data_IF_613263506165
#
_entry.id   IF_613263506165
#
_cell.length_a   1.000
_cell.length_b   1.000
_cell.length_c   1.000
_cell.angle_alpha   90.00
_cell.angle_beta   90.00
_cell.angle_gamma   90.00
#
_symmetry.space_group_name_H-M   'P 1'
#
loop_
_entity.id
_entity.type
_entity.pdbx_description
1 polymer ?
#
# COMPACT_ATOMS: atom_id res chain seq x y z
N UNK A 1 27.22 -22.53 26.93
CA UNK A 1 26.73 -23.99 26.40
C UNK A 1 26.32 -23.35 24.91
N UNK A 2 27.27 -23.62 23.89
CA UNK A 2 27.50 -23.37 22.85
C UNK A 2 26.02 -24.11 21.73
N UNK A 3 25.37 -23.31 20.89
CA UNK A 3 24.64 -22.97 20.11
C UNK A 3 25.21 -24.40 19.11
N UNK A 4 24.50 -25.33 18.52
CA UNK A 4 24.93 -25.70 17.32
C UNK A 4 24.33 -25.05 16.32
N UNK A 5 24.53 -24.79 14.90
CA UNK A 5 24.24 -24.16 13.88
C UNK A 5 22.78 -24.22 13.87
N UNK A 6 22.12 -25.18 13.55
CA UNK A 6 20.61 -25.03 13.74
C UNK A 6 19.48 -24.30 14.80
N UNK A 7 19.97 -24.15 15.99
CA UNK A 7 20.10 -23.49 17.14
C UNK A 7 19.84 -22.09 16.87
N UNK A 8 20.92 -21.83 16.19
CA UNK A 8 21.56 -20.72 15.77
C UNK A 8 20.35 -19.91 14.66
N UNK A 9 20.68 -20.54 13.76
CA UNK A 9 19.29 -20.41 12.80
C UNK A 9 18.43 -20.15 12.83
N UNK A 10 17.80 -21.01 13.86
CA UNK A 10 16.08 -20.41 15.09
C UNK A 10 16.10 -19.34 15.57
N UNK A 11 17.55 -18.92 16.25
CA UNK A 11 17.17 -17.72 16.90
C UNK A 11 17.05 -16.41 15.83
N UNK A 12 18.11 -16.39 14.84
CA UNK A 12 18.04 -15.83 14.08
C UNK A 12 16.78 -15.78 13.29
N UNK A 13 16.06 -16.79 12.60
CA UNK A 13 14.87 -16.69 12.39
C UNK A 13 14.07 -16.41 13.10
N UNK A 14 13.90 -16.57 14.69
CA UNK A 14 12.76 -15.96 15.50
C UNK A 14 13.29 -14.01 15.45
N UNK A 15 14.32 -13.50 15.33
CA UNK A 15 14.26 -11.98 15.32
C UNK A 15 13.80 -11.75 14.23
N UNK A 16 14.60 -12.19 13.22
CA UNK A 16 13.96 -11.42 11.67
C UNK A 16 12.47 -11.41 11.65
N UNK A 17 11.40 -12.81 12.08
CA UNK A 17 10.28 -12.63 12.27
C UNK A 17 9.78 -11.57 12.78
N UNK A 18 10.38 -11.06 14.23
CA UNK A 18 9.96 -10.23 15.22
C UNK A 18 10.16 -8.89 14.75
N UNK A 19 11.43 -8.56 14.30
CA UNK A 19 11.84 -7.53 13.61
C UNK A 19 10.62 -6.92 12.44
N UNK A 20 10.29 -8.12 12.06
CA UNK A 20 9.53 -8.00 10.37
C UNK A 20 8.35 -7.49 10.88
N UNK A 21 7.77 -7.82 12.26
CA UNK A 21 6.27 -7.56 12.28
C UNK A 21 6.35 -6.80 12.78
N UNK A 22 7.42 -5.85 13.75
CA UNK A 22 7.43 -4.45 14.06
C UNK A 22 7.74 -3.55 12.67
N UNK A 23 8.55 -3.78 12.31
CA UNK A 23 8.30 -2.93 10.70
C UNK A 23 7.24 -3.30 9.48
N UNK A 24 6.29 -3.92 10.21
CA UNK A 24 5.21 -4.39 9.07
C UNK A 24 4.01 -3.03 8.77
N UNK A 25 4.09 -2.83 7.55
CA UNK A 25 3.40 -1.68 7.43
C UNK A 25 1.34 -1.37 6.98
N UNK A 26 1.40 -3.24 7.58
CA UNK A 26 0.11 -3.42 7.32
C UNK A 26 -0.65 -3.43 8.69
N UNK A 27 0.44 -3.48 9.88
CA UNK A 27 -0.27 -3.82 11.02
C UNK A 27 0.64 -5.25 11.32
N UNK A 28 -0.02 -5.48 12.84
CA UNK A 28 0.44 -6.52 13.30
C UNK A 28 -0.80 -7.85 13.22
N UNK A 29 -0.62 -8.92 13.84
CA UNK A 29 -1.47 -9.84 14.01
C UNK A 29 -2.97 -8.94 13.41
N UNK A 30 -3.91 -9.40 13.17
CA UNK A 30 -5.63 -9.12 13.72
C UNK A 30 -5.60 -7.28 13.38
N UNK A 31 -4.41 -6.58 13.10
CA UNK A 31 -4.36 -5.40 12.55
C UNK A 31 -4.04 -4.56 13.79
N UNK A 32 -3.57 -5.21 14.80
CA UNK A 32 -2.48 -4.65 15.83
C UNK A 32 -1.10 -3.51 15.64
N UNK A 33 -1.63 -2.29 15.94
CA UNK A 33 -0.56 -1.46 15.71
C UNK A 33 0.56 -2.00 16.12
N UNK A 34 1.59 -1.70 15.20
CA UNK A 34 2.95 -1.73 15.00
C UNK A 34 3.89 -0.63 15.07
N UNK A 35 5.22 -0.46 15.52
CA UNK A 35 6.51 0.75 15.38
C UNK A 35 5.72 1.64 14.13
N UNK A 36 5.58 0.71 13.13
CA UNK A 36 5.72 1.31 11.86
C UNK A 36 4.49 2.04 11.42
N UNK A 37 3.33 1.48 12.12
CA UNK A 37 2.03 1.92 11.70
C UNK A 37 1.58 3.06 12.88
N UNK A 38 2.46 3.10 13.78
CA UNK A 38 2.63 4.30 14.52
C UNK A 38 3.14 5.21 13.79
N UNK A 39 3.74 5.20 13.46
CA UNK A 39 5.49 6.45 12.66
C UNK A 39 4.46 6.85 11.66
N UNK A 40 3.52 5.83 10.68
CA UNK A 40 2.54 6.62 9.68
C UNK A 40 1.49 7.21 10.13
N UNK A 41 0.82 7.08 11.27
CA UNK A 41 0.13 7.70 11.22
C UNK A 41 -0.01 8.99 12.16
N UNK A 42 1.40 9.28 13.03
CA UNK A 42 2.25 10.07 13.00
C UNK A 42 2.26 11.38 12.12
N UNK A 43 2.63 10.69 11.10
CA UNK A 43 3.04 11.82 9.66
C UNK A 43 2.09 11.67 9.31
N UNK A 44 0.77 11.08 8.87
CA UNK A 44 -0.23 11.72 8.31
C UNK A 44 -0.77 12.58 9.14
N UNK A 45 -0.91 12.81 10.78
CA UNK A 45 -1.47 13.57 11.40
C UNK A 45 -0.79 15.01 11.05
N UNK A 46 1.11 15.23 11.08
CA UNK A 46 1.58 16.45 10.79
C UNK A 46 1.28 16.79 9.27
N UNK A 47 0.83 15.94 8.62
CA UNK A 47 0.75 16.41 7.15
C UNK A 47 -0.67 17.29 6.86
N UNK A 48 -1.73 16.68 8.24
CA UNK A 48 -2.77 17.25 8.31
C UNK A 48 -3.35 18.25 9.04
N UNK A 49 -1.89 19.00 10.30
CA UNK A 49 -1.80 19.77 11.14
C UNK A 49 -0.93 20.91 10.19
N UNK A 50 0.02 20.61 9.39
CA UNK A 50 1.16 21.51 9.04
C UNK A 50 1.34 21.19 7.37
N UNK A 51 1.14 20.39 6.67
CA UNK A 51 1.39 19.82 5.35
C UNK A 51 2.55 19.30 5.15
N UNK A 52 3.16 18.86 6.41
CA UNK A 52 4.57 18.19 6.40
C UNK A 52 4.33 16.89 5.60
N UNK A 53 5.21 16.81 4.83
CA UNK A 53 4.89 15.44 3.97
C UNK A 53 6.10 14.56 4.10
N UNK A 54 7.18 14.69 4.78
CA UNK A 54 8.47 14.28 5.24
C UNK A 54 9.00 14.71 6.81
N UNK A 55 9.53 13.84 7.33
CA UNK A 55 10.41 13.54 8.43
C UNK A 55 11.61 12.81 8.11
N UNK A 56 12.78 13.69 8.37
CA UNK A 56 13.64 13.11 8.71
C UNK A 56 14.27 12.67 10.14
N UNK A 57 15.01 10.98 9.66
CA UNK A 57 15.00 10.05 10.72
C UNK A 57 17.12 10.67 10.87
N UNK A 58 16.86 11.28 12.31
CA UNK A 58 18.04 11.49 13.22
C UNK A 58 18.52 10.51 14.32
N UNK A 59 19.20 9.91 14.08
CA UNK A 59 20.21 8.92 15.58
C UNK A 59 21.31 9.75 15.92
N UNK A 60 21.64 10.04 16.95
CA UNK A 60 22.72 10.53 17.53
C UNK A 60 22.92 11.63 16.95
N UNK A 61 22.33 12.94 15.90
CA UNK A 61 22.74 13.70 15.54
C UNK A 61 23.00 13.57 13.98
N UNK A 62 22.77 11.99 13.42
CA UNK A 62 23.02 11.97 12.17
C UNK A 62 21.68 11.41 11.06
N UNK A 63 21.25 11.78 10.25
CA UNK A 63 20.78 11.70 9.18
C UNK A 63 20.83 10.49 8.58
N UNK A 64 19.83 9.35 9.01
CA UNK A 64 20.16 8.17 8.29
C UNK A 64 19.13 7.36 7.38
N UNK A 65 18.16 8.17 7.22
CA UNK A 65 16.78 7.82 6.48
C UNK A 65 15.81 9.27 6.42
N UNK A 66 14.60 8.73 5.90
CA UNK A 66 13.82 9.62 5.85
C UNK A 66 12.12 8.41 5.61
N UNK A 67 11.26 9.08 6.30
CA UNK A 67 9.72 8.56 6.60
C UNK A 67 8.95 9.55 5.54
N UNK A 68 8.56 9.38 4.74
CA UNK A 68 7.85 10.30 3.41
C UNK A 68 6.26 9.60 3.18
N UNK A 69 5.51 10.91 2.82
CA UNK A 69 3.90 10.69 2.60
C UNK A 69 4.45 10.47 1.01
N UNK A 70 3.12 9.78 0.72
CA UNK A 70 3.09 9.16 -1.17
C UNK A 70 1.90 10.41 -1.67
N UNK A 71 2.24 11.09 -1.96
CA UNK A 71 0.93 12.41 -2.45
C UNK A 71 0.90 12.02 -3.89
N UNK A 72 -0.82 12.07 -4.66
CA UNK A 72 -0.55 11.87 -5.50
C UNK A 72 -0.66 13.75 -6.10
N UNK A 73 -0.40 14.34 -7.26
CA UNK A 73 0.20 15.50 -7.96
C UNK A 73 -1.46 15.98 -7.70
N UNK A 74 -1.84 17.26 -7.66
CA UNK A 74 -2.92 17.95 -7.44
C UNK A 74 -3.18 18.08 -9.32
N UNK A 75 -3.81 17.41 -9.50
CA UNK A 75 -4.43 17.39 -10.89
C UNK A 75 -5.86 18.80 -11.08
N UNK A 76 -5.03 19.71 -11.82
CA UNK A 76 -6.08 21.01 -12.15
C UNK A 76 -6.25 20.93 -13.20
N UNK A 77 -8.38 20.90 -13.55
CA UNK A 77 -8.62 21.25 -14.98
C UNK A 77 -10.00 20.98 -15.51
N UNK A 78 -10.92 20.87 -16.52
CA UNK A 78 -12.15 21.64 -16.34
C UNK A 78 -12.53 20.08 -16.83
N UNK A 79 -13.30 18.87 -16.04
CA UNK A 79 -14.13 18.14 -15.99
C UNK A 79 -15.31 18.20 -15.67
N UNK A 80 -16.22 17.16 -16.77
CA UNK A 80 -17.66 17.22 -16.94
C UNK A 80 -17.82 16.72 -15.62
N UNK A 81 -18.84 16.89 -15.06
CA UNK A 81 -19.25 16.06 -13.39
C UNK A 81 -20.91 15.86 -13.63
N UNK A 82 -21.59 14.40 -13.67
CA UNK A 82 -22.42 14.15 -13.52
C UNK A 82 -22.99 14.90 -12.33
N UNK A 83 -23.75 15.94 -12.54
CA UNK A 83 -24.55 16.73 -11.42
C UNK A 83 -26.07 16.03 -10.93
N UNK A 84 -26.59 15.25 -11.67
CA UNK A 84 -27.46 14.12 -11.28
C UNK A 84 -27.76 13.28 -11.92
N UNK A 85 -27.26 12.31 -11.38
CA UNK A 85 -26.89 10.84 -11.67
C UNK A 85 -28.67 9.92 -12.34
N UNK A 86 -29.61 10.84 -11.63
CA UNK A 86 -30.69 10.18 -12.10
C UNK A 86 -30.87 10.78 -13.98
N UNK A 87 -30.55 12.07 -13.95
CA UNK A 87 -30.87 12.76 -15.10
C UNK A 87 -29.88 12.30 -16.11
N UNK A 88 -29.21 11.91 -15.74
CA UNK A 88 -27.61 11.26 -16.48
C UNK A 88 -28.28 10.29 -17.09
N UNK A 89 -28.32 9.03 -16.32
CA UNK A 89 -28.90 7.65 -16.47
C UNK A 89 -30.29 7.86 -17.69
N UNK A 90 -30.94 8.27 -16.99
CA UNK A 90 -32.13 8.36 -18.10
C UNK A 90 -31.89 9.11 -19.69
N UNK A 91 -30.96 10.03 -19.60
CA UNK A 91 -30.40 10.41 -21.17
C UNK A 91 -29.53 9.38 -21.30
N UNK A 92 -28.87 8.79 -20.77
CA UNK A 92 -27.81 7.35 -21.60
C UNK A 92 -28.75 6.41 -21.90
N UNK A 93 -30.47 6.11 -21.46
CA UNK A 93 -31.29 4.89 -21.78
C UNK A 93 -32.33 5.69 -22.43
N UNK A 94 -32.75 6.90 -22.86
CA UNK A 94 -33.58 7.66 -23.50
C UNK A 94 -33.22 8.49 -24.85
N UNK A 95 -32.39 9.04 -24.75
CA UNK A 95 -31.74 9.85 -25.85
C UNK A 95 -30.97 9.40 -26.56
N UNK A 96 -30.81 9.44 -27.80
CA UNK A 96 -29.98 8.71 -29.32
C UNK A 96 -28.42 8.97 -29.02
N UNK A 97 -28.21 10.38 -28.37
CA UNK A 97 -27.03 10.14 -28.77
C UNK A 97 -26.40 9.03 -27.16
N UNK A 98 -27.11 9.31 -26.00
CA UNK A 98 -27.02 8.67 -24.73
C UNK A 98 -26.70 7.48 -25.01
N UNK A 99 -28.08 6.65 -26.07
CA UNK A 99 -27.94 5.21 -26.20
C UNK A 99 -26.00 4.57 -26.81
N UNK A 100 -26.14 5.70 -27.94
CA UNK A 100 -24.77 5.66 -28.86
C UNK A 100 -23.92 5.64 -28.18
N UNK A 101 -23.71 6.44 -26.76
CA UNK A 101 -22.61 6.71 -25.96
C UNK A 101 -22.38 5.32 -24.84
N UNK A 102 -23.46 4.97 -24.76
CA UNK A 102 -23.34 3.42 -23.74
C UNK A 102 -22.86 2.58 -24.10
N UNK A 103 -23.85 2.25 -25.76
CA UNK A 103 -23.27 0.92 -26.39
C UNK A 103 -21.63 1.23 -26.32
N UNK A 104 -21.23 2.12 -27.38
CA UNK A 104 -20.22 2.33 -27.70
C UNK A 104 -18.76 2.01 -26.28
N UNK A 105 -19.68 2.80 -25.05
CA UNK A 105 -18.58 2.49 -23.65
C UNK A 105 -19.06 0.98 -23.59
N UNK A 106 -19.26 0.06 -23.44
CA UNK A 106 -19.84 -1.28 -23.03
C UNK A 106 -19.08 -2.08 -24.39
N UNK A 107 -19.21 -1.73 -25.32
CA UNK A 107 -18.59 -2.54 -26.46
C UNK A 107 -16.93 -2.20 -26.47
N UNK A 108 -16.44 -0.86 -26.05
CA UNK A 108 -14.87 -0.83 -26.16
C UNK A 108 -14.10 -0.45 -24.86
N UNK A 109 -14.98 -0.55 -23.71
CA UNK A 109 -14.59 -0.25 -22.40
C UNK A 109 -14.55 -1.56 -21.41
N UNK A 110 -13.62 -2.69 -21.45
CA UNK A 110 -14.00 -3.62 -20.49
C UNK A 110 -13.97 -3.17 -19.44
N UNK A 111 -13.25 -2.71 -18.89
CA UNK A 111 -13.16 -2.12 -17.49
C UNK A 111 -14.68 -1.49 -16.84
N UNK A 112 -15.07 -0.93 -17.91
CA UNK A 112 -16.57 -0.32 -17.60
C UNK A 112 -17.79 -1.22 -17.45
N UNK A 113 -17.82 -2.33 -18.69
CA UNK A 113 -18.26 -3.62 -19.12
C UNK A 113 -18.59 -4.20 -18.00
N UNK A 114 -17.14 -4.71 -17.60
CA UNK A 114 -16.91 -5.60 -16.05
C UNK A 114 -17.90 -4.80 -14.91
N UNK A 115 -17.53 -3.28 -14.51
CA UNK A 115 -17.99 -2.78 -13.29
C UNK A 115 -19.54 -2.85 -13.68
N UNK A 116 -19.90 -2.71 -14.79
CA UNK A 116 -21.42 -2.83 -15.03
C UNK A 116 -22.37 -4.13 -14.82
N UNK A 117 -21.54 -4.96 -15.04
CA UNK A 117 -21.78 -6.80 -14.96
C UNK A 117 -21.71 -6.76 -13.79
N UNK A 118 -21.32 -6.43 -12.73
CA UNK A 118 -20.72 -6.49 -11.13
C UNK A 118 -22.27 -5.96 -10.76
N UNK A 119 -22.31 -4.43 -10.98
CA UNK A 119 -23.78 -3.66 -10.42
C UNK A 119 -25.15 -4.49 -10.91
N UNK A 120 -25.46 -4.78 -12.08
CA UNK A 120 -26.39 -5.37 -12.81
C UNK A 120 -26.49 -6.71 -12.22
N UNK A 121 -25.35 -7.74 -11.95
CA UNK A 121 -26.05 -9.09 -11.15
C UNK A 121 -25.75 -9.05 -9.35
N UNK A 122 -25.37 -7.42 -9.26
CA UNK A 122 -25.78 -8.06 -8.05
C UNK A 122 -26.87 -8.55 -7.15
N UNK A 123 -28.11 -8.45 -8.00
CA UNK A 123 -29.26 -8.85 -6.98
C UNK A 123 -29.27 -10.57 -7.36
N UNK A 124 -28.50 -10.74 -8.60
CA UNK A 124 -28.27 -12.67 -8.79
C UNK A 124 -29.13 -12.77 -9.86
N UNK A 125 -29.81 -11.68 -10.71
CA UNK A 125 -30.26 -11.88 -11.88
C UNK A 125 -29.27 -11.38 -12.92
N UNK A 126 -28.74 -12.82 -14.21
CA UNK A 126 -27.89 -12.72 -15.15
C UNK A 126 -28.66 -12.23 -16.08
N UNK A 127 -28.17 -10.35 -16.88
CA UNK A 127 -28.49 -9.81 -18.17
C UNK A 127 -28.35 -10.87 -18.89
N UNK A 128 -29.48 -10.76 -20.13
CA UNK A 128 -29.36 -10.84 -21.01
C UNK A 128 -28.03 -10.98 -21.98
N UNK A 129 -27.59 -11.94 -22.98
CA UNK A 129 -26.09 -11.46 -23.45
C UNK A 129 -25.12 -11.83 -22.32
N UNK A 130 -25.19 -12.00 -21.45
CA UNK A 130 -23.88 -12.70 -20.50
C UNK A 130 -24.29 -14.30 -20.02
N UNK A 131 -23.07 -14.81 -20.30
CA UNK A 131 -22.86 -16.27 -19.92
C UNK A 131 -22.03 -16.35 -18.49
N UNK A 132 -22.14 -17.76 -17.63
CA UNK A 132 -21.40 -17.64 -16.20
C UNK A 132 -20.23 -18.27 -16.64
N UNK A 133 -18.66 -18.29 -16.14
CA UNK A 133 -17.79 -18.90 -16.95
C UNK A 133 -16.97 -18.93 -15.63
N UNK A 134 -16.13 -20.21 -15.33
CA UNK A 134 -15.52 -20.50 -14.72
C UNK A 134 -14.10 -19.70 -14.41
N UNK A 135 -13.53 -19.08 -13.17
CA UNK A 135 -12.18 -18.06 -13.20
C UNK A 135 -11.68 -18.42 -11.89
N UNK A 136 -10.22 -18.22 -12.15
CA UNK A 136 -8.97 -18.79 -10.98
C UNK A 136 -8.21 -17.50 -11.33
N UNK A 137 -8.35 -16.91 -9.90
CA UNK A 137 -7.70 -15.41 -10.12
C UNK A 137 -6.94 -15.28 -8.45
N UNK A 138 -5.67 -15.59 -8.65
CA UNK A 138 -4.98 -15.04 -7.28
C UNK A 138 -4.39 -13.99 -6.77
N UNK A 139 -5.09 -13.37 -5.25
CA UNK A 139 -4.61 -11.85 -4.60
C UNK A 139 -3.78 -11.42 -5.41
N UNK A 140 -3.49 -9.77 -5.25
CA UNK A 140 -2.53 -8.70 -5.49
C UNK A 140 -2.94 -7.46 -4.53
N UNK A 141 -1.98 -7.03 -3.83
CA UNK A 141 -1.70 -6.03 -3.35
C UNK A 141 -0.43 -5.40 -3.63
N UNK A 142 -0.61 -3.87 -3.42
CA UNK A 142 0.53 -2.79 -4.03
C UNK A 142 1.11 -1.62 -3.58
N UNK A 143 0.74 -1.76 -1.83
CA UNK A 143 1.49 -1.31 -0.89
C UNK A 143 2.01 0.08 -0.76
N UNK A 144 3.06 0.56 0.63
CA UNK A 144 3.85 1.62 0.65
C UNK A 144 5.01 1.74 0.68
N UNK A 145 6.24 2.24 0.49
CA UNK A 145 7.81 2.57 0.86
C UNK A 145 8.29 2.80 1.67
N UNK A 146 9.74 2.32 2.90
CA UNK A 146 10.18 2.83 3.33
C UNK A 146 11.75 2.77 2.70
N UNK A 147 12.56 3.78 3.17
CA UNK A 147 13.84 3.90 2.80
C UNK A 147 14.74 4.06 4.01
N UNK A 148 15.93 3.05 4.17
CA UNK A 148 16.64 3.13 5.71
C UNK A 148 18.32 2.92 5.18
N UNK A 149 19.18 3.59 5.08
CA UNK A 149 20.64 3.41 5.00
C UNK A 149 21.62 2.88 6.16
N UNK A 150 21.61 1.42 5.79
CA UNK A 150 21.79 0.79 6.73
C UNK A 150 23.31 0.80 7.50
N UNK A 151 24.32 1.49 6.48
CA UNK A 151 25.71 1.73 6.66
C UNK A 151 25.21 2.88 7.56
N UNK A 152 24.60 3.69 8.09
CA UNK A 152 24.69 5.40 8.47
C UNK A 152 23.54 4.65 9.65
N UNK A 153 23.10 4.02 9.96
CA UNK A 153 22.60 3.55 11.11
C UNK A 153 23.15 2.95 11.94
N UNK A 154 24.35 2.19 11.16
CA UNK A 154 25.60 1.29 11.85
C UNK A 154 26.74 2.56 12.38
N UNK A 155 26.98 3.24 11.93
CA UNK A 155 27.31 4.50 12.09
C UNK A 155 27.16 5.02 13.47
N UNK A 156 25.90 5.85 12.91
CA UNK A 156 25.13 6.52 14.35
C UNK A 156 25.12 6.29 15.29
N UNK A 157 25.20 4.82 15.44
CA UNK A 157 25.03 3.83 16.89
C UNK A 157 26.04 3.09 17.40
N UNK A 158 27.61 3.57 16.54
CA UNK A 158 28.85 3.28 16.72
C UNK A 158 29.38 2.30 18.13
N UNK A 159 29.60 2.27 19.23
CA UNK A 159 29.84 1.61 20.51
C UNK A 159 28.53 1.15 21.53
N UNK A 160 27.33 1.44 21.06
CA UNK A 160 26.01 0.96 21.46
C UNK A 160 25.47 -0.15 21.14
N UNK A 161 26.01 -0.22 19.88
CA UNK A 161 25.44 -1.71 19.40
C UNK A 161 26.12 -2.93 20.39
N UNK A 162 25.86 -4.14 20.40
CA UNK A 162 26.12 -5.30 20.93
C UNK A 162 27.43 -5.55 19.64
N UNK A 163 28.89 -6.09 19.67
CA UNK A 163 29.22 -6.51 18.17
C UNK A 163 28.29 -7.91 17.38
N UNK A 164 27.44 -8.39 18.14
CA UNK A 164 27.03 -9.46 16.70
C UNK A 164 25.76 -8.73 16.72
N UNK A 165 25.38 -7.51 16.92
CA UNK A 165 24.32 -6.29 15.98
C UNK A 165 25.08 -5.53 14.39
N UNK A 166 26.56 -5.52 15.17
CA UNK A 166 27.63 -4.39 14.14
C UNK A 166 27.81 -5.85 12.94
N UNK A 167 28.06 -7.29 12.73
CA UNK A 167 28.29 -7.87 12.06
C UNK A 167 26.86 -7.64 11.40
N UNK A 168 25.54 -7.90 12.19
CA UNK A 168 24.54 -8.50 11.32
C UNK A 168 23.85 -6.64 10.24
N UNK A 169 24.71 -5.54 10.85
CA UNK A 169 24.51 -4.19 9.92
C UNK A 169 25.38 -4.00 9.12
N UNK A 170 26.62 -4.28 9.48
CA UNK A 170 28.01 -4.35 8.69
C UNK A 170 27.82 -4.83 6.68
N UNK A 171 26.98 -5.78 6.97
CA UNK A 171 27.40 -6.67 6.15
C UNK A 171 28.49 -7.24 6.40
N UNK A 172 28.67 -8.82 6.78
CA UNK A 172 29.56 -9.26 7.10
C UNK A 172 31.10 -9.52 6.41
N UNK A 173 31.85 -9.19 7.66
CA UNK A 173 33.26 -9.84 7.30
C UNK A 173 34.03 -10.18 8.41
N UNK A 174 34.01 -10.90 9.16
CA UNK A 174 34.51 -11.31 10.23
C UNK A 174 33.98 -13.18 10.15
#
# INVERSE_FOLDING_TARGET
MDFTNIQRLAVAEAMGKAIKDMTNPRGGAHGAPTLRTECDDALRADFEASGTDRRRIVINGQEVGTLSARLSKPESGTRVVVRNPSDFARWLLTDEDGKAALFAAVTKTVKLRDELLEVATADGVLPDGCSVEDYERPAQWLGTTLRVDVKKVGAALGAELPSAVVGLLGGGEG
#
